data_IF_914779839725
#
_entry.id   IF_914779839725
#
_cell.length_a   1.000
_cell.length_b   1.000
_cell.length_c   1.000
_cell.angle_alpha   90.00
_cell.angle_beta   90.00
_cell.angle_gamma   90.00
#
_symmetry.space_group_name_H-M   'P 1'
#
loop_
_entity.id
_entity.type
_entity.pdbx_description
1 polymer ?
#
# COMPACT_ATOMS: atom_id res chain seq x y z
N UNK A 1 -33.68 2.18 31.66
CA UNK A 1 -32.00 1.76 30.79
C UNK A 1 -31.67 2.85 30.44
N UNK A 2 -30.60 2.68 30.63
CA UNK A 2 -29.82 3.97 30.05
C UNK A 2 -29.82 3.78 28.87
N UNK A 3 -29.79 4.88 27.91
CA UNK A 3 -29.59 4.84 25.96
C UNK A 3 -28.00 4.80 26.22
N UNK A 4 -27.11 4.23 25.86
CA UNK A 4 -25.72 4.07 25.50
C UNK A 4 -25.82 5.50 24.44
N UNK A 5 -24.52 5.99 24.68
CA UNK A 5 -23.61 6.79 24.62
C UNK A 5 -23.65 6.45 22.65
N UNK A 6 -23.59 7.49 22.40
CA UNK A 6 -23.00 7.16 20.48
C UNK A 6 -21.70 6.75 20.42
N UNK A 7 -20.82 7.40 22.04
CA UNK A 7 -19.40 6.42 22.11
C UNK A 7 -19.17 4.79 22.01
N UNK A 8 -19.85 4.58 22.88
CA UNK A 8 -19.88 2.98 23.62
C UNK A 8 -21.03 2.24 22.24
N UNK A 9 -21.81 3.16 21.85
CA UNK A 9 -22.45 1.78 20.36
C UNK A 9 -20.98 1.74 19.49
N UNK A 10 -20.09 3.52 19.07
CA UNK A 10 -19.34 3.07 18.43
C UNK A 10 -18.36 2.05 18.33
N UNK A 11 -18.04 2.32 19.84
CA UNK A 11 -16.77 1.18 20.25
C UNK A 11 -17.11 -0.61 19.79
N UNK A 12 -18.77 -0.64 20.25
CA UNK A 12 -19.15 -2.03 20.21
C UNK A 12 -19.47 -2.36 18.83
N UNK A 13 -19.49 -1.60 17.52
CA UNK A 13 -19.19 -1.92 16.40
C UNK A 13 -17.92 -1.85 16.18
N UNK A 14 -17.11 -1.34 16.31
CA UNK A 14 -15.27 -1.11 16.08
C UNK A 14 -14.72 -2.59 16.46
N UNK A 15 -14.70 -2.64 17.68
CA UNK A 15 -14.74 -4.07 17.94
C UNK A 15 -15.57 -5.59 17.67
N UNK A 16 -16.52 -5.38 17.14
CA UNK A 16 -17.46 -6.27 15.90
C UNK A 16 -16.41 -6.31 14.94
N UNK A 17 -16.22 -5.55 14.44
CA UNK A 17 -15.16 -5.18 13.02
C UNK A 17 -13.75 -5.63 13.26
N UNK A 18 -13.14 -5.58 14.37
CA UNK A 18 -11.99 -6.62 14.36
C UNK A 18 -12.09 -7.88 14.25
N UNK A 19 -12.68 -8.75 13.72
CA UNK A 19 -13.46 -10.30 13.57
C UNK A 19 -13.22 -10.37 12.38
N UNK A 20 -13.31 -9.12 11.36
CA UNK A 20 -14.19 -9.34 10.09
C UNK A 20 -13.02 -8.33 9.16
N UNK A 21 -12.58 -9.01 7.75
CA UNK A 21 -11.34 -8.47 7.27
C UNK A 21 -12.20 -7.41 6.11
N UNK A 22 -12.79 -6.35 7.02
CA UNK A 22 -13.82 -4.84 6.32
C UNK A 22 -13.02 -4.18 6.65
N UNK A 23 -12.65 -3.21 5.59
CA UNK A 23 -11.99 -1.82 5.56
C UNK A 23 -12.60 -1.05 5.66
N UNK A 24 -12.31 -0.06 7.14
CA UNK A 24 -13.11 1.17 7.44
C UNK A 24 -11.65 2.26 8.18
N UNK A 25 -12.04 3.13 7.49
CA UNK A 25 -10.95 4.75 8.35
C UNK A 25 -11.45 4.72 9.73
N UNK A 26 -9.88 4.75 9.95
CA UNK A 26 -10.29 5.15 11.86
C UNK A 26 -9.37 6.44 12.11
N UNK A 27 -9.34 7.84 12.09
CA UNK A 27 -8.69 9.09 11.76
C UNK A 27 -7.65 8.93 11.02
N UNK A 28 -6.22 9.08 10.80
CA UNK A 28 -5.35 8.56 10.10
C UNK A 28 -4.72 6.98 9.44
N UNK A 29 -5.40 6.45 9.81
CA UNK A 29 -5.47 4.75 9.59
C UNK A 29 -6.74 3.98 8.82
N UNK A 30 -5.81 2.76 8.19
CA UNK A 30 -7.07 2.51 7.33
C UNK A 30 -6.93 0.56 8.10
N UNK A 31 -7.94 0.78 8.52
CA UNK A 31 -8.16 -0.78 9.55
C UNK A 31 -8.43 -2.04 8.69
N UNK A 32 -8.19 -3.29 8.87
CA UNK A 32 -8.44 -4.71 7.93
C UNK A 32 -8.31 -5.19 9.28
N UNK A 33 -9.79 -5.84 9.33
CA UNK A 33 -9.83 -6.94 10.84
C UNK A 33 -8.54 -6.33 11.90
N UNK A 34 -7.20 -6.99 12.14
CA UNK A 34 -6.33 -7.46 13.18
C UNK A 34 -5.27 -6.10 12.65
N UNK A 35 -5.08 -5.91 11.50
CA UNK A 35 -4.09 -4.99 10.64
C UNK A 35 -4.72 -3.47 10.56
N UNK A 36 -3.58 -2.53 10.81
CA UNK A 36 -3.70 -1.46 10.87
C UNK A 36 -2.81 -1.00 9.89
N UNK A 37 -3.36 0.38 8.77
CA UNK A 37 -2.21 0.70 8.08
C UNK A 37 -2.41 2.11 8.41
N UNK A 38 -1.00 2.24 8.66
CA UNK A 38 -0.58 4.14 8.83
C UNK A 38 -0.06 4.70 7.21
N UNK A 39 -0.56 5.47 7.20
CA UNK A 39 0.50 6.41 6.14
C UNK A 39 1.70 7.71 6.76
N UNK A 40 2.60 7.75 6.79
CA UNK A 40 3.76 8.65 6.90
C UNK A 40 4.65 9.19 5.54
N UNK A 41 5.31 10.41 6.02
CA UNK A 41 6.14 10.69 4.47
C UNK A 41 7.32 9.70 4.40
N UNK A 42 7.28 8.40 5.61
CA UNK A 42 8.58 7.66 4.88
C UNK A 42 7.80 6.31 4.83
N UNK A 43 6.82 6.03 3.75
CA UNK A 43 6.41 4.84 3.60
C UNK A 43 4.24 5.04 4.45
N UNK A 44 4.11 3.63 4.37
CA UNK A 44 3.18 2.84 4.82
C UNK A 44 3.03 1.70 5.64
N UNK A 45 3.08 1.67 6.91
CA UNK A 45 3.40 1.21 7.42
C UNK A 45 1.94 0.20 8.34
N UNK A 46 1.83 -1.71 8.54
CA UNK A 46 1.56 -1.98 8.36
C UNK A 46 1.49 -2.80 9.95
N UNK A 47 0.66 -2.85 10.94
CA UNK A 47 0.75 -2.98 12.22
C UNK A 47 0.39 -4.32 12.64
N UNK A 48 0.00 -5.15 13.17
CA UNK A 48 -0.87 -6.32 13.77
C UNK A 48 -1.17 -5.83 15.37
N UNK A 49 -2.76 -5.23 15.76
CA UNK A 49 -3.10 -5.04 16.98
C UNK A 49 -3.22 -6.08 18.00
N UNK A 50 -2.92 -6.98 17.88
CA UNK A 50 -3.41 -8.23 18.29
C UNK A 50 -1.62 -8.88 19.10
N UNK A 51 -0.40 -9.11 17.98
CA UNK A 51 0.61 -9.09 18.66
C UNK A 51 1.59 -7.91 18.77
N UNK A 52 0.56 -6.67 18.53
CA UNK A 52 1.54 -5.19 18.66
C UNK A 52 2.63 -5.37 18.26
N UNK A 53 3.23 -5.63 17.15
CA UNK A 53 3.86 -5.90 16.32
C UNK A 53 4.00 -5.10 15.11
N UNK A 54 4.89 -4.49 14.35
CA UNK A 54 5.14 -4.16 13.00
C UNK A 54 5.26 -5.12 11.96
N UNK A 55 4.18 -5.11 10.98
CA UNK A 55 4.52 -6.21 10.14
C UNK A 55 4.82 -6.01 9.03
N UNK A 56 5.35 -4.77 8.22
CA UNK A 56 5.40 -4.25 7.26
C UNK A 56 5.90 -2.87 7.38
N UNK A 57 6.64 -1.94 6.83
CA UNK A 57 6.65 -1.13 6.00
C UNK A 57 6.76 -0.87 4.33
N UNK A 58 6.04 -0.52 3.35
CA UNK A 58 5.80 -0.29 2.19
C UNK A 58 5.84 0.95 1.59
N UNK A 59 6.37 1.17 0.18
CA UNK A 59 6.48 2.36 -0.60
C UNK A 59 5.16 2.88 -1.24
N UNK A 60 4.44 1.61 -1.68
CA UNK A 60 3.10 2.08 -2.24
C UNK A 60 2.01 1.21 -1.34
N UNK A 61 0.68 1.98 -1.22
CA UNK A 61 -0.18 2.18 -0.44
C UNK A 61 -1.11 0.60 -0.64
N UNK A 62 -0.52 0.48 -2.06
CA UNK A 62 -1.37 -1.32 -2.72
C UNK A 62 -1.06 -2.35 -2.04
N UNK A 63 0.56 -2.16 -2.31
CA UNK A 63 1.24 -3.11 -0.57
C UNK A 63 0.91 -3.05 0.70
N UNK A 64 0.72 -1.88 1.11
CA UNK A 64 -0.01 -1.88 2.18
C UNK A 64 -1.13 -2.50 2.73
N UNK A 65 -2.03 -2.17 1.31
CA UNK A 65 -3.19 -3.15 2.11
C UNK A 65 -3.35 -4.56 1.57
N UNK A 66 -2.82 -5.44 0.85
CA UNK A 66 -2.65 -6.15 0.30
C UNK A 66 -1.91 -7.62 1.60
N UNK A 67 -0.68 -6.69 1.94
CA UNK A 67 -0.43 -7.05 3.80
C UNK A 67 -0.98 -7.09 4.22
N UNK A 68 -1.98 -6.00 4.70
CA UNK A 68 -2.60 -5.76 5.91
C UNK A 68 -3.76 -7.11 5.47
N UNK A 69 -4.60 -7.18 4.28
CA UNK A 69 -5.95 -8.15 4.17
C UNK A 69 -5.66 -9.78 4.35
N UNK A 70 -4.15 -9.83 3.71
CA UNK A 70 -3.93 -11.52 3.70
C UNK A 70 -3.64 -11.77 5.06
N UNK A 71 -2.52 -10.64 5.48
CA UNK A 71 -2.51 -11.14 7.18
C UNK A 71 -3.60 -11.29 8.04
N UNK A 72 -4.91 -10.53 7.47
CA UNK A 72 -5.95 -10.68 8.67
C UNK A 72 -6.90 -11.92 8.18
N UNK A 73 -6.44 -12.05 7.22
CA UNK A 73 -6.47 -13.69 6.72
C UNK A 73 -5.97 -15.11 6.88
N UNK A 74 -5.15 -14.31 8.14
CA UNK A 74 -3.83 -15.63 8.65
C UNK A 74 -2.97 -16.13 7.68
N UNK A 75 -2.56 -15.36 6.49
CA UNK A 75 -1.88 -15.73 5.42
C UNK A 75 -0.66 -15.01 5.42
N UNK A 76 0.67 -15.33 5.42
CA UNK A 76 2.00 -14.85 5.14
C UNK A 76 2.18 -14.85 3.84
N UNK A 77 2.18 -13.32 3.48
CA UNK A 77 2.65 -12.77 2.21
C UNK A 77 3.97 -11.87 2.03
N UNK A 78 3.96 -11.31 3.52
CA UNK A 78 5.23 -10.22 3.34
C UNK A 78 6.08 -10.31 2.12
N UNK A 79 6.88 -11.56 2.65
CA UNK A 79 8.31 -11.07 1.71
C UNK A 79 7.93 -11.16 -0.27
N UNK A 80 6.81 -11.73 -0.47
CA UNK A 80 6.35 -11.46 -1.30
C UNK A 80 6.20 -10.67 -2.14
N UNK A 81 4.77 -9.92 -1.48
CA UNK A 81 4.58 -8.05 -1.66
C UNK A 81 5.99 -7.59 -1.43
N UNK A 82 6.43 -7.43 -0.48
CA UNK A 82 7.73 -6.53 -0.33
C UNK A 82 8.48 -6.55 -1.62
N UNK A 83 8.57 -8.02 -2.22
CA UNK A 83 9.42 -8.12 -3.50
C UNK A 83 8.41 -7.13 -4.77
N UNK A 84 7.18 -7.11 -4.45
CA UNK A 84 7.16 -6.87 -6.32
C UNK A 84 6.86 -5.20 -5.70
N UNK A 85 6.82 -4.71 -4.25
CA UNK A 85 6.37 -3.22 -4.03
C UNK A 85 8.15 -2.58 -4.24
N UNK A 86 9.03 -3.59 -3.66
CA UNK A 86 10.45 -2.73 -4.17
C UNK A 86 10.48 -2.31 -5.46
N UNK A 87 9.89 -3.74 -6.98
CA UNK A 87 10.00 -3.43 -8.34
C UNK A 87 9.44 -1.93 -8.58
N UNK A 88 8.06 -2.04 -7.81
CA UNK A 88 7.66 -0.53 -7.87
C UNK A 88 8.16 0.68 -7.73
N UNK A 89 8.88 0.54 -6.61
CA UNK A 89 9.70 1.36 -5.72
C UNK A 89 10.83 1.97 -6.82
N UNK A 90 11.99 0.98 -7.16
CA UNK A 90 12.98 1.08 -8.25
C UNK A 90 12.17 1.91 -9.85
N UNK A 91 11.14 1.46 -10.26
CA UNK A 91 10.75 1.59 -11.62
C UNK A 91 10.23 2.86 -11.58
N UNK A 92 9.65 3.76 -10.05
CA UNK A 92 9.17 4.62 -9.81
C UNK A 92 10.11 6.15 -9.67
N UNK A 93 11.64 5.60 -9.00
CA UNK A 93 12.31 6.23 -9.17
C UNK A 93 13.29 6.74 -10.21
N UNK A 94 13.36 5.65 -11.17
CA UNK A 94 13.68 5.44 -12.60
C UNK A 94 13.00 6.63 -13.24
N UNK A 95 11.51 6.49 -13.62
CA UNK A 95 10.21 6.80 -13.91
C UNK A 95 10.72 8.40 -13.60
N UNK A 96 10.33 8.93 -12.27
CA UNK A 96 10.95 10.33 -12.07
C UNK A 96 12.47 11.12 -12.68
N UNK A 97 13.39 10.01 -12.74
CA UNK A 97 14.30 10.99 -13.32
C UNK A 97 14.38 11.16 -14.60
N UNK A 98 13.89 9.56 -15.48
CA UNK A 98 13.68 10.10 -16.80
C UNK A 98 12.96 11.33 -16.93
N UNK A 99 11.55 11.12 -16.71
CA UNK A 99 10.48 12.43 -16.69
C UNK A 99 11.62 14.07 -16.60
N UNK A 100 12.41 13.72 -15.20
CA UNK A 100 12.93 15.33 -15.29
C UNK A 100 14.14 15.32 -16.28
N UNK A 101 14.49 14.66 -16.38
CA UNK A 101 15.86 14.39 -17.85
C UNK A 101 14.90 14.97 -19.11
N UNK A 102 14.42 14.20 -19.40
CA UNK A 102 13.19 14.33 -20.80
C UNK A 102 13.07 15.58 -20.72
N UNK A 103 12.42 16.42 -19.58
CA UNK A 103 12.49 18.18 -19.25
C UNK A 103 13.30 19.11 -19.88
N UNK A 104 14.45 18.63 -19.59
CA UNK A 104 15.57 19.25 -19.25
C UNK A 104 16.50 19.20 -20.54
N UNK A 105 16.40 18.15 -21.53
CA UNK A 105 16.92 17.82 -22.53
C UNK A 105 16.59 18.62 -23.91
N UNK A 106 17.15 18.94 -24.80
CA UNK A 106 17.41 19.99 -25.88
C UNK A 106 17.15 18.95 -26.74
N UNK A 107 18.38 17.78 -26.58
CA UNK A 107 18.63 16.95 -27.96
C UNK A 107 17.63 15.94 -28.20
N UNK A 108 16.86 16.05 -29.19
CA UNK A 108 15.80 14.97 -29.31
C UNK A 108 16.30 13.57 -29.48
N UNK A 109 17.34 13.01 -30.20
CA UNK A 109 17.97 12.01 -29.48
C UNK A 109 17.82 11.41 -28.59
N UNK A 110 18.43 12.29 -27.60
CA UNK A 110 18.32 11.69 -26.06
C UNK A 110 16.80 12.15 -25.41
N UNK A 111 16.12 12.50 -25.92
CA UNK A 111 14.11 12.63 -25.92
C UNK A 111 13.99 11.17 -26.01
N UNK A 112 14.46 11.08 -27.52
CA UNK A 112 13.66 9.91 -27.31
C UNK A 112 14.02 8.75 -27.10
N UNK A 113 14.76 8.67 -26.62
CA UNK A 113 15.55 7.29 -25.12
C UNK A 113 14.60 7.54 -24.16
N UNK A 114 14.95 8.77 -23.44
CA UNK A 114 14.32 8.75 -22.15
C UNK A 114 12.77 8.74 -21.93
N UNK A 115 12.18 8.82 -23.56
CA UNK A 115 10.62 8.43 -23.32
C UNK A 115 10.43 6.96 -23.89
N UNK A 116 11.27 6.32 -24.07
CA UNK A 116 11.54 5.10 -24.22
C UNK A 116 11.56 4.76 -23.02
N UNK A 117 12.69 5.01 -22.45
CA UNK A 117 12.85 4.69 -20.53
C UNK A 117 11.85 4.67 -20.08
N UNK A 118 11.23 5.98 -20.16
CA UNK A 118 9.96 6.23 -19.17
C UNK A 118 8.92 5.25 -19.44
N UNK A 119 8.63 5.36 -20.44
CA UNK A 119 7.45 4.41 -20.67
C UNK A 119 7.66 2.45 -20.47
N UNK A 120 9.05 2.10 -20.49
CA UNK A 120 9.21 0.97 -19.97
C UNK A 120 9.28 1.03 -18.27
N UNK A 121 9.52 1.98 -17.75
CA UNK A 121 9.80 2.07 -16.31
C UNK A 121 8.12 2.04 -15.65
N UNK A 122 7.18 3.01 -16.04
CA UNK A 122 5.57 2.79 -16.13
C UNK A 122 5.09 1.95 -16.59
N UNK A 123 5.33 1.29 -17.56
CA UNK A 123 4.71 -0.50 -17.76
C UNK A 123 5.06 -1.08 -16.55
N UNK A 124 6.51 -1.53 -16.06
CA UNK A 124 6.84 -2.04 -15.06
C UNK A 124 5.85 -1.46 -13.98
N UNK A 125 5.77 -0.37 -13.47
CA UNK A 125 4.83 -0.09 -11.74
C UNK A 125 3.72 -0.68 -12.28
N UNK A 126 2.85 -0.64 -13.09
CA UNK A 126 1.72 -0.99 -13.67
C UNK A 126 1.20 -2.73 -14.08
N UNK A 127 2.41 -3.30 -14.18
CA UNK A 127 2.25 -4.63 -13.63
C UNK A 127 3.04 -4.90 -12.37
N UNK A 128 3.22 -4.04 -11.64
CA UNK A 128 3.70 -4.86 -10.68
C UNK A 128 2.45 -4.14 -9.17
N UNK A 129 1.57 -3.04 -9.47
CA UNK A 129 0.42 -2.26 -8.83
C UNK A 129 -0.51 -3.53 -9.35
N UNK A 130 -0.91 -4.41 -10.69
CA UNK A 130 -1.81 -5.30 -11.12
C UNK A 130 -1.63 -6.97 -10.02
N UNK A 131 0.21 -6.91 -10.25
CA UNK A 131 0.31 -8.14 -9.19
C UNK A 131 -0.24 -8.07 -7.76
N UNK A 132 -0.32 -6.85 -7.20
CA UNK A 132 -0.19 -6.42 -6.04
C UNK A 132 -1.89 -6.93 -6.12
N UNK A 133 -2.71 -6.02 -6.51
CA UNK A 133 -4.42 -6.46 -6.59
C UNK A 133 -4.63 -7.37 -6.34
N UNK A 134 -3.84 -8.54 -6.89
CA UNK A 134 -4.89 -9.87 -7.11
C UNK A 134 -4.36 -10.23 -5.36
N UNK A 135 -3.63 -9.88 -4.74
CA UNK A 135 -3.22 -10.02 -3.26
C UNK A 135 -4.54 -9.81 -2.61
N UNK A 136 -5.34 -8.28 -3.21
CA UNK A 136 -6.28 -7.31 -2.45
C UNK A 136 -7.53 -8.45 -3.09
N UNK A 137 -7.70 -8.67 -4.20
CA UNK A 137 -9.37 -9.10 -4.78
C UNK A 137 -9.17 -10.90 -4.53
N UNK A 138 -8.08 -11.29 -4.69
CA UNK A 138 -8.40 -12.82 -4.49
C UNK A 138 -7.88 -12.98 -3.47
#
# INVERSE_FOLDING_TARGET
MKKPSISELKALIEQGLENVPFPYVKGNSVRIGNAVIRTSKNGNFVFDMKDKKQVANTFCKTAAVAIAKKHAEGQNVVDEVMRIDHEIEKNYNDAVFFQHSYKKSDDELRKEVLECRLEIATTKIDKGRSRLEDYIYN
#
